data_IF_382640788260
#
_entry.id   IF_382640788260
#
_cell.length_a   1.000
_cell.length_b   1.000
_cell.length_c   1.000
_cell.angle_alpha   90.00
_cell.angle_beta   90.00
_cell.angle_gamma   90.00
#
_symmetry.space_group_name_H-M   'P 1'
#
loop_
_entity.id
_entity.type
_entity.pdbx_description
1 polymer ?
#
# COMPACT_ATOMS: atom_id res chain seq x y z
N UNK A 1 30.44 -20.86 14.60
CA UNK A 1 28.70 -20.72 13.76
C UNK A 1 27.39 -20.02 14.79
N UNK A 2 27.82 -19.86 15.81
CA UNK A 2 26.48 -18.94 16.82
C UNK A 2 26.23 -17.14 16.50
N UNK A 3 27.70 -16.94 15.68
CA UNK A 3 27.90 -15.40 15.85
C UNK A 3 27.27 -14.83 14.89
N UNK A 4 27.04 -15.61 13.37
CA UNK A 4 26.57 -15.31 12.30
C UNK A 4 24.56 -15.56 12.31
N UNK A 5 24.30 -16.00 13.24
CA UNK A 5 22.88 -16.76 13.30
C UNK A 5 22.16 -14.87 14.17
N UNK A 6 22.93 -14.79 15.63
CA UNK A 6 22.85 -13.60 16.44
C UNK A 6 22.52 -12.33 15.46
N UNK A 7 23.29 -11.90 14.23
CA UNK A 7 23.80 -11.43 13.13
C UNK A 7 22.73 -11.22 12.53
N UNK A 8 22.06 -12.03 11.86
CA UNK A 8 20.74 -11.99 10.82
C UNK A 8 19.91 -12.21 11.71
N UNK A 9 19.88 -12.39 12.84
CA UNK A 9 18.52 -11.94 13.70
C UNK A 9 18.49 -10.39 14.07
N UNK A 10 19.61 -10.05 14.54
CA UNK A 10 19.16 -8.47 14.76
C UNK A 10 19.51 -7.70 13.50
N UNK A 11 20.33 -7.93 12.56
CA UNK A 11 20.02 -7.45 11.27
C UNK A 11 18.70 -7.60 10.43
N UNK A 12 17.95 -8.66 10.64
CA UNK A 12 16.38 -8.30 9.87
C UNK A 12 15.39 -7.80 11.05
N UNK A 13 15.51 -8.04 12.76
CA UNK A 13 14.39 -6.93 13.30
C UNK A 13 14.94 -5.79 12.98
N UNK A 14 15.98 -5.10 13.10
CA UNK A 14 16.61 -3.78 12.37
C UNK A 14 15.75 -3.55 11.38
N UNK A 15 15.99 -4.30 10.26
CA UNK A 15 15.29 -4.17 8.65
C UNK A 15 13.68 -3.66 8.81
N UNK A 16 12.94 -4.48 9.93
CA UNK A 16 11.57 -4.57 10.03
C UNK A 16 11.27 -3.41 10.72
N UNK A 17 12.12 -2.68 12.07
CA UNK A 17 11.72 -1.77 12.12
C UNK A 17 11.74 -0.35 11.41
N UNK A 18 12.65 -0.52 10.97
CA UNK A 18 12.77 1.13 9.78
C UNK A 18 11.47 0.86 8.66
N UNK A 19 11.73 -0.51 8.46
CA UNK A 19 10.71 -0.71 7.35
C UNK A 19 9.28 0.49 7.83
N UNK A 20 8.94 -0.20 9.06
CA UNK A 20 7.42 0.24 9.90
C UNK A 20 7.44 1.72 10.02
N UNK A 21 8.50 2.19 10.66
CA UNK A 21 8.80 3.68 10.65
C UNK A 21 8.48 4.31 9.44
N UNK A 22 9.13 3.76 8.32
CA UNK A 22 8.95 4.92 7.29
C UNK A 22 7.84 4.54 6.44
N UNK A 23 7.04 3.58 6.90
CA UNK A 23 5.50 2.93 6.35
C UNK A 23 4.18 4.22 7.25
N UNK A 24 4.92 4.27 8.98
CA UNK A 24 4.26 5.02 9.47
C UNK A 24 3.95 6.21 9.37
N UNK A 25 5.46 7.29 9.05
CA UNK A 25 5.65 8.11 8.69
C UNK A 25 4.90 8.34 7.31
N UNK A 26 5.33 7.73 6.22
CA UNK A 26 4.12 8.34 5.05
C UNK A 26 2.71 8.11 5.14
N UNK A 27 2.35 7.12 6.32
CA UNK A 27 0.97 7.25 6.39
C UNK A 27 0.37 8.53 7.44
N UNK A 28 1.44 8.74 8.29
CA UNK A 28 0.89 10.16 9.08
C UNK A 28 1.40 11.11 8.12
N UNK A 29 2.17 11.53 7.32
CA UNK A 29 2.02 12.77 6.38
C UNK A 29 1.13 12.55 5.35
N UNK A 30 0.57 11.57 5.01
CA UNK A 30 -0.35 11.37 3.83
C UNK A 30 -1.92 12.11 4.97
N UNK A 31 -1.72 11.07 5.65
CA UNK A 31 -3.10 11.44 6.92
C UNK A 31 -3.14 13.21 7.12
N UNK A 32 -2.50 13.40 7.43
CA UNK A 32 -1.61 15.03 8.06
C UNK A 32 -1.85 15.93 6.44
N UNK A 33 -2.08 15.51 5.37
CA UNK A 33 -2.16 15.86 4.24
C UNK A 33 -3.23 16.02 3.84
N UNK A 34 -4.11 15.35 4.03
CA UNK A 34 -5.61 15.08 3.71
C UNK A 34 -6.12 16.38 4.06
N UNK A 35 -7.08 17.30 3.63
CA UNK A 35 -7.78 18.56 4.18
C UNK A 35 -9.58 17.70 4.86
N UNK A 36 -9.67 16.59 5.09
CA UNK A 36 -10.47 16.25 5.64
C UNK A 36 -9.80 15.12 7.17
N UNK A 37 -8.85 14.65 7.01
CA UNK A 37 -8.61 13.78 8.08
C UNK A 37 -7.64 14.46 8.56
N UNK A 38 -6.83 15.42 8.47
CA UNK A 38 -6.10 16.40 9.28
C UNK A 38 -6.65 17.60 10.19
N UNK A 39 -8.16 17.43 10.25
CA UNK A 39 -9.02 18.25 11.10
C UNK A 39 -9.63 17.03 12.09
N UNK A 40 -9.19 16.12 11.60
CA UNK A 40 -10.07 14.82 12.49
C UNK A 40 -9.86 14.77 13.87
N UNK A 41 -10.81 15.43 14.58
CA UNK A 41 -10.48 14.98 16.38
C UNK A 41 -9.66 14.25 17.09
N UNK A 42 -9.94 12.65 16.49
CA UNK A 42 -8.91 11.73 16.86
C UNK A 42 -7.47 11.75 16.47
N UNK A 43 -7.24 11.70 15.22
CA UNK A 43 -6.16 11.98 14.82
C UNK A 43 -5.08 13.27 15.56
N UNK A 44 -6.19 14.23 15.68
CA UNK A 44 -5.70 15.21 16.38
C UNK A 44 -4.71 14.55 17.61
N UNK A 45 -5.80 14.28 18.83
CA UNK A 45 -5.16 13.44 19.77
C UNK A 45 -4.21 12.61 20.02
N UNK A 46 -4.54 12.03 19.06
CA UNK A 46 -3.49 10.89 18.62
C UNK A 46 -2.11 11.22 18.28
N UNK A 47 -1.96 12.74 18.08
CA UNK A 47 -0.54 12.92 17.81
C UNK A 47 -0.12 13.96 19.30
N UNK A 48 -1.47 14.56 19.55
CA UNK A 48 -1.20 15.70 20.67
C UNK A 48 -1.40 15.19 21.75
N UNK A 49 -1.83 14.17 22.26
CA UNK A 49 -1.78 13.64 23.42
C UNK A 49 -0.84 13.48 24.63
N UNK A 50 -0.97 14.48 25.84
CA UNK A 50 0.22 14.81 26.55
C UNK A 50 -0.20 13.64 27.91
N UNK A 51 -0.49 11.95 27.33
CA UNK A 51 -1.01 11.07 28.12
C UNK A 51 -0.26 9.61 27.56
N UNK A 52 -0.09 8.68 28.08
CA UNK A 52 0.21 7.15 27.77
C UNK A 52 -0.87 7.23 26.61
N UNK A 53 -1.11 7.19 25.50
CA UNK A 53 -2.17 6.30 24.81
C UNK A 53 -3.14 5.02 25.69
N UNK A 54 -4.09 4.82 25.46
CA UNK A 54 -4.67 3.43 26.16
C UNK A 54 -3.79 2.61 25.24
N UNK A 55 -3.39 1.06 26.01
CA UNK A 55 -2.96 0.00 25.19
C UNK A 55 -3.84 -0.49 24.25
N UNK A 56 -3.70 -0.58 23.38
CA UNK A 56 -4.78 -1.16 22.15
C UNK A 56 -5.39 -2.57 22.60
N UNK A 57 -6.37 -2.74 23.55
CA UNK A 57 -7.03 -4.19 23.45
C UNK A 57 -7.58 -4.62 22.20
N UNK A 58 -7.64 -6.00 21.90
CA UNK A 58 -8.23 -6.28 20.72
C UNK A 58 -8.36 -5.88 19.14
N UNK A 59 -6.99 -5.42 18.95
CA UNK A 59 -6.64 -5.00 17.47
C UNK A 59 -6.66 -5.94 16.65
N UNK A 60 -7.23 -7.21 17.08
CA UNK A 60 -7.24 -7.99 15.93
C UNK A 60 -8.64 -8.11 15.09
N UNK A 61 -9.47 -6.88 15.69
CA UNK A 61 -10.86 -6.43 15.42
C UNK A 61 -10.63 -5.23 14.06
N UNK A 62 -9.46 -4.53 14.26
CA UNK A 62 -9.10 -3.36 13.60
C UNK A 62 -8.10 -3.42 12.69
N UNK A 63 -7.85 -4.90 12.36
CA UNK A 63 -6.91 -5.13 11.53
C UNK A 63 -7.15 -5.23 9.94
N UNK A 64 -7.02 -5.33 8.85
CA UNK A 64 -7.58 -5.22 8.11
C UNK A 64 -8.09 -6.25 7.89
N UNK A 65 -8.33 -7.44 7.97
CA UNK A 65 -9.42 -9.00 8.12
C UNK A 65 -10.63 -8.27 9.11
N UNK A 66 -9.90 -8.01 9.98
CA UNK A 66 -10.94 -7.51 11.20
C UNK A 66 -11.89 -6.36 10.75
N UNK A 67 -11.86 -5.33 10.14
CA UNK A 67 -12.01 -4.71 9.59
C UNK A 67 -12.88 -4.78 8.53
N UNK A 68 -12.56 -5.73 7.27
CA UNK A 68 -13.30 -5.85 6.00
C UNK A 68 -14.22 -7.18 6.65
N UNK A 69 -14.49 -7.67 7.40
CA UNK A 69 -15.02 -8.72 8.44
C UNK A 69 -16.27 -7.66 9.52
N UNK A 70 -16.19 -6.82 9.56
CA UNK A 70 -16.95 -5.45 9.88
C UNK A 70 -17.66 -5.15 9.02
N UNK A 71 -17.06 -4.98 7.83
CA UNK A 71 -17.98 -3.94 6.61
C UNK A 71 -18.91 -5.46 6.15
N UNK A 72 -18.36 -6.39 6.14
CA UNK A 72 -19.39 -7.94 5.41
C UNK A 72 -20.42 -8.55 6.29
N UNK A 73 -20.11 -7.68 7.73
CA UNK A 73 -21.48 -8.21 8.79
C UNK A 73 -22.70 -7.38 8.42
N UNK A 74 -22.10 -6.15 7.71
CA UNK A 74 -23.20 -5.30 7.82
C UNK A 74 -24.12 -5.39 6.13
N UNK A 75 -23.26 -6.42 5.42
CA UNK A 75 -23.85 -6.73 4.28
C UNK A 75 -24.46 -8.62 4.49
N UNK A 76 -24.13 -8.85 5.21
CA UNK A 76 -24.62 -10.29 5.68
C UNK A 76 -25.82 -10.29 5.60
N UNK A 77 -26.84 -9.55 6.35
CA UNK A 77 -28.48 -9.33 6.36
C UNK A 77 -28.84 -9.41 4.86
N UNK A 78 -28.26 -9.09 3.77
CA UNK A 78 -29.10 -9.39 2.62
C UNK A 78 -28.37 -10.34 1.67
N UNK A 79 -28.20 -11.59 1.78
CA UNK A 79 -27.37 -12.86 1.46
C UNK A 79 -28.68 -13.40 0.95
N UNK A 80 -29.52 -13.00 0.59
CA UNK A 80 -30.54 -14.39 -0.01
C UNK A 80 -31.33 -13.73 -0.99
N UNK A 81 -31.12 -12.02 -1.50
CA UNK A 81 -31.39 -11.83 -3.38
C UNK A 81 -30.05 -10.82 -3.39
N UNK A 82 -29.11 -11.49 -3.93
CA UNK A 82 -28.19 -10.30 -4.51
C UNK A 82 -28.64 -9.49 -5.19
N UNK A 83 -28.94 -8.52 -5.70
CA UNK A 83 -29.14 -7.42 -6.54
C UNK A 83 -27.65 -7.38 -7.19
N UNK A 84 -28.08 -7.63 -8.66
CA UNK A 84 -26.48 -7.61 -9.65
C UNK A 84 -27.01 -6.14 -10.13
N UNK A 85 -25.77 -5.22 -9.62
CA UNK A 85 -25.85 -4.15 -10.38
C UNK A 85 -25.06 -3.82 -11.47
N UNK A 86 -25.90 -3.76 -12.30
CA UNK A 86 -25.54 -3.20 -13.65
C UNK A 86 -25.00 -1.70 -13.76
N UNK A 87 -23.50 -1.56 -13.90
CA UNK A 87 -22.89 -0.12 -13.77
C UNK A 87 -23.67 0.47 -15.34
N UNK A 88 -24.22 1.57 -14.75
CA UNK A 88 -24.92 2.37 -15.83
C UNK A 88 -24.07 4.00 -15.55
N UNK A 89 -23.15 4.23 -14.56
CA UNK A 89 -22.05 5.18 -14.86
C UNK A 89 -20.73 5.26 -15.32
N UNK A 90 -20.79 5.61 -16.52
CA UNK A 90 -19.91 5.39 -17.56
C UNK A 90 -18.24 5.54 -16.82
N UNK A 91 -18.00 6.54 -15.86
CA UNK A 91 -16.81 7.19 -15.49
C UNK A 91 -16.46 5.77 -14.24
N UNK A 92 -17.64 5.18 -13.54
CA UNK A 92 -17.27 4.14 -12.81
C UNK A 92 -16.96 3.04 -13.17
N UNK A 93 -17.31 2.47 -14.70
CA UNK A 93 -17.24 1.90 -15.53
C UNK A 93 -15.89 1.89 -15.82
N UNK A 94 -15.14 2.70 -16.53
CA UNK A 94 -13.79 3.18 -17.00
C UNK A 94 -13.03 3.46 -15.77
N UNK A 95 -13.36 3.88 -14.80
CA UNK A 95 -12.25 3.70 -13.33
C UNK A 95 -12.02 2.83 -13.30
N UNK A 96 -13.12 1.56 -13.01
CA UNK A 96 -12.92 0.59 -12.55
C UNK A 96 -11.91 -0.17 -13.80
N UNK A 97 -12.05 0.10 -14.59
CA UNK A 97 -11.24 -1.12 -15.90
C UNK A 97 -9.59 -0.45 -15.67
N UNK A 98 -9.39 1.15 -15.58
CA UNK A 98 -8.28 1.93 -15.47
C UNK A 98 -7.37 1.05 -14.04
N UNK A 99 -8.03 0.89 -12.50
CA UNK A 99 -7.70 1.07 -11.67
C UNK A 99 -7.47 -0.45 -11.16
N UNK A 100 -7.99 -1.73 -11.92
CA UNK A 100 -7.77 -3.10 -12.10
C UNK A 100 -6.70 -3.22 -13.30
N UNK A 101 -6.09 -2.42 -13.78
CA UNK A 101 -5.09 -2.35 -14.94
C UNK A 101 -3.94 -1.57 -14.03
N UNK A 102 -4.25 -0.58 -13.36
CA UNK A 102 -2.88 -0.44 -12.19
C UNK A 102 -2.98 -0.90 -11.26
N UNK A 103 -3.81 -2.02 -10.82
CA UNK A 103 -3.53 -2.59 -9.79
C UNK A 103 -2.33 -3.59 -10.11
N UNK A 104 -2.90 -4.42 -11.26
CA UNK A 104 -2.12 -5.37 -11.74
C UNK A 104 -0.62 -4.59 -12.35
N UNK A 105 -0.29 -3.52 -13.08
CA UNK A 105 0.75 -3.11 -13.12
C UNK A 105 1.92 -2.61 -11.84
N UNK A 106 0.72 -2.04 -11.54
CA UNK A 106 1.72 -1.78 -10.06
C UNK A 106 2.11 -2.96 -8.59
N UNK A 107 1.70 -3.81 -9.30
CA UNK A 107 1.72 -5.68 -8.19
C UNK A 107 2.95 -5.47 -8.92
N UNK A 108 3.16 -6.05 -10.26
CA UNK A 108 4.31 -6.43 -11.28
C UNK A 108 5.44 -5.56 -11.33
N UNK A 109 5.37 -4.44 -10.88
CA UNK A 109 6.48 -3.41 -10.65
C UNK A 109 6.91 -3.61 -9.50
N UNK A 110 6.24 -3.68 -8.47
CA UNK A 110 6.51 -3.73 -6.87
C UNK A 110 7.30 -5.13 -6.85
N UNK A 111 6.87 -6.35 -7.63
CA UNK A 111 7.92 -7.35 -7.59
C UNK A 111 8.89 -7.52 -8.15
N UNK A 112 9.00 -6.81 -9.25
CA UNK A 112 10.69 -6.75 -10.06
C UNK A 112 11.10 -5.88 -9.00
N UNK A 113 10.58 -4.99 -8.97
CA UNK A 113 11.54 -4.12 -7.95
C UNK A 113 12.11 -4.68 -6.48
N UNK A 114 10.93 -5.64 -6.09
CA UNK A 114 11.81 -6.29 -4.91
C UNK A 114 12.81 -7.52 -5.53
N UNK A 115 12.54 -8.21 -6.31
CA UNK A 115 13.24 -8.93 -7.04
C UNK A 115 15.03 -8.23 -6.98
N UNK A 116 14.66 -7.38 -7.84
CA UNK A 116 16.15 -6.27 -8.29
C UNK A 116 16.66 -5.93 -6.53
N UNK A 117 15.94 -5.68 -5.69
CA UNK A 117 16.68 -5.12 -4.27
C UNK A 117 17.77 -6.49 -3.78
N UNK A 118 16.53 -7.57 -3.69
CA UNK A 118 17.63 -8.82 -3.36
C UNK A 118 18.44 -9.56 -3.86
N UNK A 119 18.46 -9.46 -5.06
CA UNK A 119 19.82 -9.17 -6.02
C UNK A 119 20.67 -8.57 -5.57
N UNK A 120 20.75 -7.04 -5.80
CA UNK A 120 21.63 -6.26 -5.56
C UNK A 120 22.49 -6.28 -3.88
N UNK A 121 21.19 -7.18 -3.23
CA UNK A 121 22.08 -7.18 -1.70
C UNK A 121 22.90 -8.50 -1.71
N UNK A 122 22.31 -9.52 -2.66
CA UNK A 122 23.39 -10.77 -3.05
C UNK A 122 24.75 -10.75 -3.27
N UNK A 123 24.49 -9.49 -4.74
CA UNK A 123 25.65 -9.46 -5.37
C UNK A 123 26.77 -8.18 -4.27
N UNK A 124 25.96 -7.66 -3.25
CA UNK A 124 26.89 -6.68 -2.55
C UNK A 124 27.58 -8.16 -1.51
N UNK A 125 26.70 -9.09 -0.88
CA UNK A 125 27.45 -10.09 -0.04
C UNK A 125 28.76 -10.80 -0.89
N UNK A 126 28.21 -11.29 -2.18
CA UNK A 126 29.35 -11.73 -3.29
C UNK A 126 30.58 -11.47 -2.72
N UNK A 127 30.28 -9.63 -3.28
CA UNK A 127 31.61 -8.51 -3.27
C UNK A 127 32.49 -8.58 -1.97
N UNK A 128 32.22 -8.52 -1.20
CA UNK A 128 32.68 -9.12 0.20
C UNK A 128 33.22 -10.14 0.45
N UNK A 129 32.50 -11.05 0.28
CA UNK A 129 33.26 -11.96 0.03
C UNK A 129 34.38 -12.73 -0.76
N UNK A 130 33.92 -12.02 -2.01
CA UNK A 130 35.21 -11.74 -3.20
C UNK A 130 36.73 -11.18 -2.63
N UNK A 131 36.13 -9.96 -1.85
CA UNK A 131 36.99 -8.95 -1.53
C UNK A 131 38.11 -9.61 -0.46
N UNK A 132 37.07 -10.46 0.77
CA UNK A 132 38.05 -11.37 1.82
C UNK A 132 39.17 -12.56 1.15
N UNK A 133 38.42 -12.89 0.11
CA UNK A 133 39.10 -14.21 -0.68
C UNK A 133 40.29 -13.47 -1.49
N UNK A 134 40.36 -12.82 -1.95
CA UNK A 134 41.23 -11.80 -2.46
C UNK A 134 42.55 -11.05 -1.59
N UNK A 135 41.97 -10.59 -0.56
CA UNK A 135 43.23 -10.19 0.49
C UNK A 135 43.91 -11.45 0.88
N UNK A 136 43.40 -12.30 1.40
CA UNK A 136 44.28 -13.76 1.43
C UNK A 136 44.84 -14.26 0.60
N UNK A 137 44.60 -14.23 -0.50
CA UNK A 137 45.34 -14.47 -2.02
C UNK A 137 46.66 -13.28 -1.82
N UNK A 138 46.54 -12.18 -1.34
CA UNK A 138 47.59 -11.20 -1.88
C UNK A 138 48.30 -11.59 -0.36
N UNK A 139 47.95 -11.61 0.81
CA UNK A 139 48.98 -12.02 1.69
C UNK A 139 50.09 -13.33 1.34
N UNK A 140 49.37 -14.02 0.63
CA UNK A 140 50.08 -15.51 0.14
C UNK A 140 51.10 -15.22 -0.92
N UNK A 141 51.03 -14.52 -1.70
CA UNK A 141 51.51 -14.08 -2.54
C UNK A 141 53.26 -13.38 -2.40
N UNK A 142 54.45 -14.31 -3.19
CA UNK A 142 55.66 -14.01 -2.96
C UNK A 142 56.07 -12.87 -3.45
N UNK A 143 55.34 -12.18 -4.65
CA UNK A 143 55.98 -10.70 -5.72
C UNK A 143 54.92 -9.72 -4.97
N UNK A 144 56.00 -8.90 -4.09
CA UNK A 144 55.89 -7.63 -3.45
C UNK A 144 54.62 -6.72 -4.43
N UNK A 145 54.64 -6.50 -5.59
CA UNK A 145 54.14 -6.23 -6.76
C UNK A 145 52.61 -6.42 -6.38
N UNK A 146 52.77 -7.79 -7.30
CA UNK A 146 51.13 -8.62 -7.24
C UNK A 146 50.40 -9.03 -5.99
N UNK A 147 51.45 -8.79 -5.09
CA UNK A 147 50.57 -9.19 -3.59
C UNK A 147 49.73 -7.72 -3.14
N UNK A 148 50.43 -6.55 -3.36
CA UNK A 148 49.78 -4.87 -3.13
C UNK A 148 48.94 -4.83 -4.18
N UNK A 149 48.91 -5.17 -5.38
CA UNK A 149 47.85 -4.99 -6.53
C UNK A 149 46.94 -5.99 -5.70
N UNK A 150 46.77 -6.67 -5.26
CA UNK A 150 45.51 -7.62 -4.10
C UNK A 150 45.20 -7.27 -3.66
N UNK A 151 45.89 -7.17 -2.73
CA UNK A 151 45.68 -5.89 -1.48
C UNK A 151 44.73 -4.72 -2.01
N UNK A 152 45.36 -3.94 -2.47
CA UNK A 152 44.40 -2.70 -3.39
C UNK A 152 43.26 -3.23 -4.19
N UNK A 153 43.30 -4.48 -4.76
CA UNK A 153 41.87 -4.76 -4.92
C UNK A 153 40.75 -5.40 -3.86
N UNK A 154 41.40 -5.99 -3.37
CA UNK A 154 40.84 -6.35 -1.92
C UNK A 154 40.31 -4.99 -1.43
N UNK A 155 40.59 -4.18 -0.97
CA UNK A 155 40.45 -2.87 -0.26
C UNK A 155 39.07 -1.89 -1.07
N UNK A 156 39.55 -2.18 -2.47
CA UNK A 156 38.20 -1.76 -3.57
C UNK A 156 36.59 -2.35 -3.76
N UNK A 157 36.89 -3.41 -3.60
CA UNK A 157 36.35 -4.48 -3.81
C UNK A 157 35.37 -4.23 -2.01
N UNK A 158 36.00 -4.31 -1.39
CA UNK A 158 35.18 -3.36 0.49
C UNK A 158 34.41 -2.40 -0.40
N UNK A 159 34.82 -1.86 -0.44
CA UNK A 159 34.70 0.05 -1.17
C UNK A 159 33.07 -0.50 -1.46
N UNK A 160 33.28 -1.21 -3.10
CA UNK A 160 32.09 -1.70 -3.68
C UNK A 160 31.48 -2.56 -3.38
N UNK A 161 31.27 -3.33 -2.03
CA UNK A 161 30.45 -3.87 -1.33
C UNK A 161 29.65 -2.84 -0.33
N UNK A 162 29.87 -2.24 -0.33
CA UNK A 162 28.94 -0.73 0.70
C UNK A 162 28.21 0.08 0.08
N UNK A 163 28.58 0.40 -1.06
CA UNK A 163 27.84 1.15 -1.87
C UNK A 163 26.77 0.31 -2.53
N UNK A 164 27.35 -1.14 -3.03
CA UNK A 164 26.24 -1.97 -3.30
C UNK A 164 24.97 -2.12 -2.21
N UNK A 165 25.56 -2.69 -1.18
CA UNK A 165 24.62 -2.27 -0.09
C UNK A 165 23.87 -1.12 0.26
N UNK A 166 24.47 -0.25 0.15
CA UNK A 166 23.56 1.51 -0.01
C UNK A 166 22.56 1.64 -1.27
N UNK A 167 22.85 1.11 -2.34
CA UNK A 167 22.21 0.53 -3.63
C UNK A 167 20.95 0.31 -3.14
N UNK A 168 21.18 -1.12 -2.95
CA UNK A 168 19.88 -2.29 -2.70
C UNK A 168 18.86 -1.46 -1.10
N UNK A 169 19.72 -0.61 -0.34
CA UNK A 169 18.54 0.10 0.55
C UNK A 169 17.85 0.96 0.25
N UNK A 170 18.76 2.06 -0.75
CA UNK A 170 17.69 2.81 -1.60
C UNK A 170 16.59 2.33 -2.40
N UNK A 171 16.86 0.70 -3.11
CA UNK A 171 15.75 0.14 -4.10
C UNK A 171 14.33 -0.11 -2.99
N UNK A 172 14.58 -0.62 -1.85
CA UNK A 172 14.19 -1.17 -0.83
C UNK A 172 13.38 -0.08 -0.49
N UNK A 173 13.89 1.02 0.90
CA UNK A 173 13.45 2.18 1.28
C UNK A 173 13.05 3.66 0.31
N UNK A 174 13.02 3.68 -0.63
CA UNK A 174 12.64 5.10 -1.19
C UNK A 174 11.81 4.66 -2.19
N UNK A 175 12.14 3.05 -3.30
CA UNK A 175 10.91 2.98 -4.31
C UNK A 175 10.26 1.72 -3.87
N UNK A 176 11.00 0.71 -3.66
CA UNK A 176 9.45 -0.68 -2.83
C UNK A 176 8.78 -0.23 -1.91
N UNK A 177 9.29 0.08 -1.19
CA UNK A 177 8.52 0.42 0.27
C UNK A 177 7.29 1.89 -0.27
N UNK A 178 7.70 2.46 -1.16
CA UNK A 178 6.40 3.57 -2.14
C UNK A 178 5.67 2.35 -2.60
N UNK A 179 6.13 2.04 -3.65
CA UNK A 179 5.50 0.65 -4.62
C UNK A 179 4.17 -0.03 -3.94
N UNK A 180 4.66 -0.52 -2.69
CA UNK A 180 4.13 -1.32 -1.58
C UNK A 180 2.33 0.02 -1.41
N UNK A 181 2.97 0.85 -0.82
CA UNK A 181 2.08 1.48 -0.38
C UNK A 181 0.99 1.89 -1.39
N UNK A 182 1.15 2.23 -2.55
CA UNK A 182 0.36 2.31 -3.70
C UNK A 182 -0.47 1.39 -4.01
N UNK A 183 0.22 -0.24 -3.89
CA UNK A 183 -0.44 -1.18 -4.20
C UNK A 183 -1.73 -1.50 -2.99
N UNK A 184 -1.12 -0.91 -1.94
CA UNK A 184 -2.08 -0.73 -0.78
C UNK A 184 -3.33 -0.15 -0.76
N UNK A 185 -3.16 1.53 -1.48
CA UNK A 185 -4.11 2.24 -1.33
C UNK A 185 -4.84 2.04 -3.06
N UNK A 186 -4.11 1.11 -3.77
CA UNK A 186 -5.17 0.74 -4.59
C UNK A 186 -5.98 -0.06 -4.48
N UNK A 187 -6.09 -1.11 -3.38
CA UNK A 187 -6.71 -2.10 -2.73
C UNK A 187 -8.08 -1.76 -1.67
N UNK A 188 -7.61 -0.16 -1.34
CA UNK A 188 -8.48 0.22 -0.48
C UNK A 188 -9.63 1.08 -1.47
N UNK A 189 -8.80 1.40 -2.50
CA UNK A 189 -10.45 1.95 -3.46
C UNK A 189 -11.01 0.64 -3.77
N UNK A 190 -10.57 -0.07 -4.04
CA UNK A 190 -11.47 -1.93 -4.70
C UNK A 190 -12.26 -1.76 -3.65
N UNK A 191 -12.07 -1.63 -2.74
CA UNK A 191 -12.88 -2.48 -1.46
C UNK A 191 -13.87 -0.92 -1.47
N UNK A 192 -13.64 0.53 -1.87
CA UNK A 192 -14.39 1.24 -1.64
C UNK A 192 -15.52 0.96 -2.88
N UNK A 193 -14.90 1.07 -4.13
CA UNK A 193 -15.98 0.32 -5.23
C UNK A 193 -17.27 -0.44 -4.58
N UNK A 194 -16.14 -2.03 -4.06
CA UNK A 194 -17.48 -3.20 -3.62
C UNK A 194 -18.49 -1.95 -2.38
N UNK A 195 -17.67 -1.36 -1.62
CA UNK A 195 -18.92 -0.94 -0.45
C UNK A 195 -20.04 -0.05 -1.56
N UNK A 196 -19.77 0.86 -2.37
CA UNK A 196 -21.03 1.50 -3.32
C UNK A 196 -21.69 0.36 -3.99
N UNK A 197 -21.32 -1.04 -4.46
CA UNK A 197 -21.82 -1.84 -5.23
C UNK A 197 -23.21 -2.48 -3.70
N UNK A 198 -22.46 -2.60 -2.44
CA UNK A 198 -23.57 -3.09 -1.31
C UNK A 198 -24.59 -2.04 -1.04
N UNK A 199 -23.95 -0.22 -0.73
CA UNK A 199 -25.19 0.33 -0.78
C UNK A 199 -26.22 0.78 -1.84
N UNK A 200 -25.85 0.30 -2.83
CA UNK A 200 -26.94 0.48 -4.06
C UNK A 200 -27.65 -1.01 -4.23
N UNK A 201 -26.93 -2.43 -3.31
CA UNK A 201 -27.60 -3.18 -3.36
C UNK A 201 -28.89 -3.07 -1.90
N UNK A 202 -28.44 -2.66 -0.89
CA UNK A 202 -29.52 -2.00 0.20
C UNK A 202 -30.48 -1.10 0.13
N UNK A 203 -30.00 -0.24 -0.82
CA UNK A 203 -31.36 0.94 -1.67
C UNK A 203 -32.43 -0.18 -2.79
N UNK A 204 -31.76 -0.89 -3.70
CA UNK A 204 -32.84 -1.75 -4.26
C UNK A 204 -33.49 -2.96 -3.40
N UNK A 205 -33.15 -3.32 -2.27
CA UNK A 205 -33.86 -4.40 -1.47
C UNK A 205 -34.89 -3.45 -0.60
N UNK A 206 -34.22 -2.06 -0.34
CA UNK A 206 -35.51 -1.37 -0.01
C UNK A 206 -36.50 -0.92 -0.88
N UNK A 207 -36.16 -0.43 -1.96
CA UNK A 207 -36.93 -0.32 -3.38
C UNK A 207 -38.02 -1.35 -3.53
N UNK A 208 -37.98 -2.55 -3.74
CA UNK A 208 -38.87 -3.95 -4.13
C UNK A 208 -38.94 -4.35 -2.60
N UNK A 209 -38.78 -3.79 -1.05
CA UNK A 209 -39.75 -3.95 -0.33
C UNK A 209 -40.84 -3.04 -0.10
N UNK A 210 -40.70 -1.92 -0.46
CA UNK A 210 -41.54 -1.11 -0.55
C UNK A 210 -42.56 -1.24 -1.61
N UNK A 211 -42.22 -1.77 -2.78
CA UNK A 211 -43.44 -2.24 -4.03
C UNK A 211 -44.35 -3.51 -3.19
N UNK A 212 -43.41 -4.24 -2.69
CA UNK A 212 -44.22 -4.96 -2.11
C UNK A 212 -45.52 -4.68 -1.51
N UNK A 213 -45.01 -3.50 -0.04
CA UNK A 213 -45.81 -3.10 0.40
C UNK A 213 -47.18 -1.81 0.28
N UNK A 214 -46.42 -1.38 -1.20
CA UNK A 214 -47.75 -1.29 -1.87
C UNK A 214 -48.91 -1.65 -2.42
N UNK A 215 -48.16 -2.87 -2.99
CA UNK A 215 -49.13 -4.06 -3.78
C UNK A 215 -49.96 -4.84 -2.24
N UNK A 216 -49.26 -4.81 -1.39
CA UNK A 216 -50.22 -5.15 0.56
C UNK A 216 -51.01 -4.02 0.49
N UNK A 217 -51.07 -3.06 0.60
CA UNK A 217 -51.97 -2.22 0.67
C UNK A 217 -53.22 -1.80 -0.30
N UNK A 218 -52.34 -1.65 -1.59
CA UNK A 218 -53.60 -1.96 -2.87
C UNK A 218 -54.85 -3.13 -2.66
N UNK A 219 -54.10 -4.42 -2.35
CA UNK A 219 -54.95 -5.65 -2.06
C UNK A 219 -55.83 -5.74 -0.70
N UNK A 220 -55.84 -5.15 0.71
CA UNK A 220 -56.58 -4.61 1.48
C UNK A 220 -57.44 -3.95 1.36
N UNK A 221 -56.89 -2.69 0.48
CA UNK A 221 -58.31 -1.62 0.24
C UNK A 221 -59.10 -2.41 -0.68
N UNK A 222 -58.90 -3.46 -1.80
CA UNK A 222 -60.10 -4.37 -2.11
C UNK A 222 -60.91 -5.02 -1.60
N UNK A 223 -60.08 -5.32 -0.41
CA UNK A 223 -60.48 -6.41 0.65
C UNK A 223 -61.97 -6.14 1.14
N UNK A 224 -61.77 -4.22 1.99
CA UNK A 224 -62.34 -3.55 2.45
C UNK A 224 -62.19 -3.26 3.87
N UNK A 225 -61.38 -4.15 4.36
CA UNK A 225 -60.47 -4.28 5.84
C UNK A 225 -59.84 -2.64 6.00
N UNK A 226 -60.41 -2.05 6.50
CA UNK A 226 -60.20 -0.70 6.91
C UNK A 226 -58.90 -0.82 7.98
N UNK A 227 -59.37 -1.49 8.85
CA UNK A 227 -58.38 -1.52 9.75
C UNK A 227 -56.97 -1.68 9.44
N UNK A 228 -56.80 -2.76 8.45
CA UNK A 228 -55.00 -3.14 8.34
C UNK A 228 -54.81 -2.74 7.05
N UNK A 229 -55.55 -1.93 6.71
CA UNK A 229 -55.20 -0.74 5.28
C UNK A 229 -54.54 0.58 6.01
N UNK A 230 -55.04 0.77 7.57
CA UNK A 230 -53.91 1.74 7.69
C UNK A 230 -52.71 1.37 8.08
N UNK A 231 -52.99 0.50 8.73
CA UNK A 231 -51.44 -0.27 8.92
C UNK A 231 -50.62 -0.34 7.90
N UNK A 232 -51.33 -0.84 7.03
CA UNK A 232 -50.41 -1.18 5.48
C UNK A 232 -50.27 -0.01 5.46
N UNK A 233 -50.87 1.66 5.29
CA UNK A 233 -49.96 3.03 4.98
C UNK A 233 -48.96 3.22 5.53
N UNK A 234 -48.99 3.34 7.00
CA UNK A 234 -47.67 3.52 7.57
C UNK A 234 -46.23 2.74 7.43
N UNK A 235 -46.47 1.09 6.52
CA UNK A 235 -45.57 0.29 6.60
C UNK A 235 -44.85 1.26 5.18
N UNK A 236 -45.82 1.59 4.61
CA UNK A 236 -45.55 1.60 3.16
C UNK A 236 -44.92 3.42 3.05
N UNK A 237 -44.90 4.32 4.19
CA UNK A 237 -44.36 5.61 4.46
C UNK A 237 -42.99 5.35 4.85
N UNK A 238 -43.19 4.42 6.50
CA UNK A 238 -41.57 4.07 6.53
C UNK A 238 -40.89 3.28 5.60
N UNK A 239 -40.98 2.30 4.55
CA UNK A 239 -40.39 1.76 3.62
C UNK A 239 -39.78 3.09 2.49
N UNK A 240 -41.06 3.94 2.29
CA UNK A 240 -40.46 5.31 1.17
C UNK A 240 -39.62 6.00 1.82
N UNK A 241 -39.46 6.44 3.03
CA UNK A 241 -38.87 6.95 3.67
C UNK A 241 -37.15 5.99 3.70
N UNK A 242 -37.09 4.78 4.02
CA UNK A 242 -35.92 3.87 3.75
C UNK A 242 -35.27 3.98 2.14
N UNK A 243 -35.79 3.80 1.20
CA UNK A 243 -35.99 3.95 -0.37
C UNK A 243 -35.13 5.44 -0.04
N UNK A 244 -35.73 6.55 0.47
CA UNK A 244 -34.90 7.67 0.13
C UNK A 244 -33.74 8.16 0.64
N UNK A 245 -33.63 7.60 1.70
CA UNK A 245 -32.53 7.25 2.46
C UNK A 245 -31.05 6.36 1.93
N UNK A 246 -31.52 5.43 1.46
CA UNK A 246 -30.61 4.45 0.45
C UNK A 246 -30.26 5.00 -0.52
N UNK A 247 -31.24 5.88 -1.23
CA UNK A 247 -30.57 6.85 -2.64
C UNK A 247 -29.73 7.58 -2.42
N UNK A 248 -30.17 8.45 -1.02
CA UNK A 248 -29.23 9.80 -0.75
C UNK A 248 -27.73 8.85 -0.50
N UNK A 249 -28.01 7.82 0.24
CA UNK A 249 -26.50 7.46 1.02
C UNK A 249 -25.74 6.82 -0.27
N UNK A 250 -26.28 6.30 -1.49
CA UNK A 250 -25.71 6.22 -2.76
C UNK A 250 -25.36 7.12 -3.53
N UNK A 251 -26.16 8.04 -3.36
CA UNK A 251 -25.52 9.65 -4.29
C UNK A 251 -24.13 10.29 -3.40
N UNK A 252 -24.55 10.13 -2.41
CA UNK A 252 -23.45 10.73 -0.95
C UNK A 252 -22.40 10.07 -1.71
N UNK A 253 -22.36 8.34 -1.19
CA UNK A 253 -20.82 7.33 -1.26
C UNK A 253 -19.71 8.16 -2.83
N UNK A 254 -21.05 7.66 -3.93
CA UNK A 254 -20.77 7.95 -5.11
C UNK A 254 -20.04 9.10 -5.64
N UNK A 255 -20.44 10.43 -5.06
CA UNK A 255 -19.77 12.03 -5.03
C UNK A 255 -18.49 11.83 -4.48
N UNK A 256 -18.24 10.98 -3.34
CA UNK A 256 -17.19 11.62 -2.38
C UNK A 256 -15.87 10.49 -3.26
N UNK A 257 -16.43 9.42 -3.49
CA UNK A 257 -15.42 8.49 -4.39
C UNK A 257 -14.81 8.99 -5.77
N UNK A 258 -15.85 10.07 -6.89
CA UNK A 258 -15.31 10.64 -7.59
C UNK A 258 -14.10 11.89 -7.05
N UNK A 259 -14.50 12.20 -6.27
CA UNK A 259 -13.96 13.53 -5.63
C UNK A 259 -12.08 13.35 -4.84
N UNK A 260 -12.83 12.28 -4.03
CA UNK A 260 -11.15 11.24 -3.35
C UNK A 260 -10.62 10.61 -4.77
N UNK A 261 -10.67 10.18 -5.51
CA UNK A 261 -9.90 9.57 -7.09
C UNK A 261 -9.14 10.61 -7.39
N UNK A 262 -9.82 11.98 -7.52
CA UNK A 262 -9.73 12.46 -8.58
C UNK A 262 -8.29 13.17 -7.51
N UNK A 263 -8.41 13.45 -6.34
CA UNK A 263 -7.28 14.11 -5.75
C UNK A 263 -6.50 13.01 -5.38
N UNK A 264 -6.31 11.38 -5.47
CA UNK A 264 -5.39 10.18 -5.38
C UNK A 264 -4.90 10.29 -6.47
N UNK A 265 -5.45 10.42 -8.02
CA UNK A 265 -4.99 10.52 -8.68
C UNK A 265 -3.44 11.89 -9.09
N UNK A 266 -3.90 12.96 -8.40
CA UNK A 266 -3.12 14.32 -8.83
C UNK A 266 -2.16 13.75 -7.95
N UNK A 267 -2.22 13.75 -6.65
CA UNK A 267 -1.04 12.77 -5.44
C UNK A 267 -0.18 12.05 -5.87
N UNK A 268 -1.06 11.07 -6.44
CA UNK A 268 -0.32 9.93 -7.01
C UNK A 268 1.15 9.96 -8.33
N UNK A 269 0.15 10.93 -9.15
CA UNK A 269 1.33 11.77 -9.87
C UNK A 269 2.56 12.48 -9.14
N UNK A 270 2.43 13.28 -8.24
CA UNK A 270 3.25 14.07 -7.85
C UNK A 270 4.35 13.37 -7.10
N UNK A 271 3.72 12.16 -6.26
CA UNK A 271 4.55 11.35 -5.56
C UNK A 271 5.36 10.83 -6.26
N UNK A 272 4.84 10.18 -7.35
CA UNK A 272 5.83 9.40 -7.98
C UNK A 272 6.72 9.82 -9.16
N UNK A 273 6.66 11.31 -9.53
CA UNK A 273 7.71 11.78 -9.88
C UNK A 273 8.66 12.53 -8.64
N UNK A 274 8.08 13.31 -7.92
CA UNK A 274 9.28 13.27 -6.54
C UNK A 274 10.25 12.00 -6.34
N UNK A 275 9.44 11.17 -6.46
CA UNK A 275 10.61 9.65 -5.41
C UNK A 275 11.50 8.91 -6.62
N UNK A 276 10.74 9.00 -7.97
CA UNK A 276 11.67 8.44 -8.96
C UNK A 276 12.66 9.72 -9.25
N UNK A 277 11.92 10.58 -9.25
CA UNK A 277 13.90 11.80 -9.44
C UNK A 277 15.00 11.56 -8.13
N UNK A 278 14.31 11.72 -7.11
CA UNK A 278 15.09 10.78 -5.73
C UNK A 278 16.46 10.09 -6.09
N UNK A 279 15.05 9.11 -6.55
CA UNK A 279 15.86 7.49 -6.46
C UNK A 279 16.92 7.45 -7.76
N UNK A 280 16.40 8.09 -8.88
CA UNK A 280 17.80 7.92 -10.01
C UNK A 280 18.32 8.90 -9.33
N UNK A 281 18.57 9.88 -9.20
CA UNK A 281 19.94 11.06 -8.73
C UNK A 281 20.72 10.42 -7.61
N UNK A 282 20.14 9.38 -6.77
CA UNK A 282 21.23 8.59 -5.75
C UNK A 282 21.49 7.23 -6.43
N UNK A 283 20.69 6.84 -7.71
CA UNK A 283 21.31 6.05 -8.33
C UNK A 283 22.50 6.23 -8.98
N UNK A 284 22.67 7.05 -9.44
CA UNK A 284 23.75 8.24 -10.41
C UNK A 284 24.57 8.29 -9.50
N UNK A 285 24.48 8.67 -8.28
CA UNK A 285 25.73 9.02 -7.03
C UNK A 285 26.11 7.87 -6.90
N UNK A 286 25.38 6.71 -6.74
CA UNK A 286 26.09 5.20 -6.34
C UNK A 286 27.11 5.03 -7.81
N UNK A 287 26.28 5.00 -8.78
CA UNK A 287 27.21 4.59 -10.14
C UNK A 287 28.75 5.49 -9.75
N UNK A 288 28.43 6.93 -10.14
CA UNK A 288 29.85 8.09 -10.13
C UNK A 288 30.86 7.33 -8.93
N UNK A 289 30.19 6.91 -7.61
CA UNK A 289 31.12 6.76 -6.22
C UNK A 289 32.05 5.25 -7.11
N UNK A 290 31.13 4.21 -8.00
CA UNK A 290 31.44 2.90 -8.45
C UNK A 290 32.95 3.23 -9.05
N UNK A 291 32.71 4.33 -10.23
CA UNK A 291 33.93 4.94 -10.90
C UNK A 291 34.61 5.02 -10.78
N UNK A 292 34.82 6.10 -9.45
CA UNK A 292 35.96 6.66 -8.82
C UNK A 292 37.10 5.87 -8.14
N UNK A 293 36.09 4.27 -7.33
CA UNK A 293 36.80 3.51 -6.96
C UNK A 293 37.43 2.95 -7.95
N UNK A 294 36.71 2.17 -8.80
CA UNK A 294 37.87 1.50 -9.73
C UNK A 294 38.82 2.14 -10.40
N UNK A 295 38.52 3.52 -11.11
CA UNK A 295 39.83 4.46 -11.42
C UNK A 295 40.54 4.52 -10.43
N UNK A 296 40.81 4.84 -8.91
CA UNK A 296 41.56 4.52 -8.15
C UNK A 296 42.62 3.43 -8.23
N UNK A 297 41.56 2.57 -8.26
CA UNK A 297 42.55 1.21 -8.08
C UNK A 297 43.29 0.62 -9.59
N UNK A 298 42.94 1.60 -10.92
CA UNK A 298 43.35 1.41 -12.07
C UNK A 298 45.14 1.35 -12.32
N UNK A 299 45.56 2.79 -11.19
CA UNK A 299 47.08 2.73 -11.69
C UNK A 299 48.19 1.29 -10.79
N UNK A 300 47.48 0.75 -9.80
CA UNK A 300 48.21 -0.45 -9.23
C UNK A 300 47.94 -2.00 -10.44
N UNK A 301 46.46 -2.20 -10.82
CA UNK A 301 46.73 -2.91 -11.54
C UNK A 301 47.32 -3.28 -13.05
N UNK A 302 47.74 -1.53 -13.53
CA UNK A 302 48.65 -1.16 -14.40
C UNK A 302 50.31 -1.68 -13.91
N UNK A 303 50.62 -1.48 -12.78
CA UNK A 303 52.09 -1.54 -12.50
C UNK A 303 52.49 -3.10 -12.32
N UNK A 304 51.34 -4.02 -12.47
CA UNK A 304 51.53 -5.56 -12.47
C UNK A 304 50.88 -6.06 -13.89
N UNK A 305 50.97 -5.10 -14.80
CA UNK A 305 50.69 -5.85 -16.50
C UNK A 305 52.24 -5.53 -16.93
#
# INVERSE_FOLDING_TARGET
>A
MSGDKNQEQNSSSTEFIEKRRAALERYLNRTAAHPVLSVDPDFREFLEADMELPKATNTSALSGKGVMRLFNKVGETVNKITYKMDETDKWFEEKTSQIDSLDVQLRALHSAVDTLTNQRRELATCTGATARSIAVLGHGEPGASLGRALAQLAETLEKVEVIRRAQSNSDLYQFGEMLRDYVALIGAIKDVFHERVKVFQNWQHAQMMLNKKREQKARLEQSGRTDKTSQAATEVIEWEAKVDRGQEEFDNISKMIKKELERFELVRVEDFKKQLTEYLESMLQYQNQLIKYWESFLPEARAVA
#
